data_IF_795209426796
#
_entry.id   IF_795209426796
#
_cell.length_a   1.000
_cell.length_b   1.000
_cell.length_c   1.000
_cell.angle_alpha   90.00
_cell.angle_beta   90.00
_cell.angle_gamma   90.00
#
_symmetry.space_group_name_H-M   'P 1'
#
loop_
_entity.id
_entity.type
_entity.pdbx_description
1 polymer ?
#
# COMPACT_ATOMS: atom_id res chain seq x y z
N UNK A 1 -24.50 -1.08 30.01
CA UNK A 1 -24.39 -0.92 28.34
C UNK A 1 -23.49 -1.42 28.10
N UNK A 2 -22.92 -3.02 27.26
CA UNK A 2 -22.25 -3.53 26.53
C UNK A 2 -21.57 -2.71 25.54
N UNK A 3 -20.14 -2.29 25.71
CA UNK A 3 -19.63 -1.55 24.91
C UNK A 3 -19.16 -2.85 23.51
N UNK A 4 -19.78 -3.25 22.64
CA UNK A 4 -18.87 -3.70 21.60
C UNK A 4 -17.68 -3.53 20.97
N UNK A 5 -17.15 -4.07 21.33
CA UNK A 5 -15.47 -3.77 20.78
C UNK A 5 -15.49 -3.71 19.13
N UNK A 6 -15.48 -2.54 18.56
CA UNK A 6 -15.44 -2.44 17.08
C UNK A 6 -14.41 -3.95 16.29
N UNK A 7 -16.03 -3.95 15.81
CA UNK A 7 -14.69 -5.59 14.52
C UNK A 7 -13.95 -4.87 14.11
N UNK A 8 -12.36 -5.43 14.65
CA UNK A 8 -11.27 -5.47 14.38
C UNK A 8 -11.47 -6.38 13.40
N UNK A 9 -12.07 -5.39 11.75
CA UNK A 9 -12.23 -5.60 10.14
C UNK A 9 -10.91 -6.50 9.90
N UNK A 10 -10.65 -7.77 10.01
CA UNK A 10 -9.16 -7.96 9.35
C UNK A 10 -9.23 -7.91 8.04
N UNK A 11 -8.63 -6.65 7.82
CA UNK A 11 -8.45 -6.82 6.14
C UNK A 11 -7.53 -7.72 5.26
N UNK A 12 -8.08 -7.93 4.34
CA UNK A 12 -7.83 -9.06 3.52
C UNK A 12 -6.28 -8.60 2.94
N UNK A 13 -6.05 -10.00 2.72
CA UNK A 13 -4.69 -9.47 1.52
C UNK A 13 -4.53 -8.53 0.14
N UNK A 14 -5.63 -9.05 -0.12
CA UNK A 14 -6.65 -8.10 -1.88
C UNK A 14 -6.69 -6.58 -0.93
N UNK A 15 -7.02 -6.34 0.12
CA UNK A 15 -7.65 -5.07 0.54
C UNK A 15 -6.42 -4.40 1.02
N UNK A 16 -5.81 -4.96 1.61
CA UNK A 16 -3.97 -4.11 2.08
C UNK A 16 -3.56 -4.05 0.57
N UNK A 17 -3.53 -4.47 -0.45
CA UNK A 17 -2.87 -3.95 -1.40
C UNK A 17 -3.87 -3.04 -2.61
N UNK A 18 -4.70 -3.61 -2.27
CA UNK A 18 -5.62 -2.26 -2.74
C UNK A 18 -5.34 -0.76 -2.20
N UNK A 19 -5.48 -0.85 -0.86
CA UNK A 19 -4.88 1.07 -0.50
C UNK A 19 -3.49 1.11 -0.31
N UNK A 20 -2.35 0.08 -0.75
CA UNK A 20 -1.38 0.19 -1.01
C UNK A 20 -1.34 0.82 -2.38
N UNK A 21 -1.68 0.71 -3.32
CA UNK A 21 -1.99 1.18 -4.32
C UNK A 21 -2.44 2.38 -5.04
N UNK A 22 -3.61 2.36 -3.92
CA UNK A 22 -4.05 3.71 -4.37
C UNK A 22 -3.36 5.07 -3.54
N UNK A 23 -2.71 4.64 -2.48
CA UNK A 23 -1.41 5.33 -1.44
C UNK A 23 -0.57 5.55 -2.87
N UNK A 24 -0.17 4.79 -3.03
CA UNK A 24 0.84 4.50 -4.42
C UNK A 24 0.17 6.11 -5.36
N UNK A 25 -0.92 5.81 -5.75
CA UNK A 25 -1.11 6.15 -6.97
C UNK A 25 -1.39 8.05 -6.77
N UNK A 26 -2.07 8.19 -5.60
CA UNK A 26 -2.62 9.73 -5.08
C UNK A 26 -1.42 10.77 -4.60
N UNK A 27 -0.06 9.51 -4.19
CA UNK A 27 0.95 10.36 -3.50
C UNK A 27 1.63 11.41 -4.50
N UNK A 28 2.01 12.24 -4.21
CA UNK A 28 2.49 13.33 -5.06
C UNK A 28 4.10 13.05 -5.14
N UNK A 29 5.06 12.13 -4.59
CA UNK A 29 6.12 11.74 -4.83
C UNK A 29 6.30 10.31 -4.02
N UNK A 30 7.01 9.63 -4.72
CA UNK A 30 7.06 7.71 -4.23
C UNK A 30 8.91 7.69 -4.37
N UNK A 31 9.73 8.25 -4.52
CA UNK A 31 10.76 8.34 -4.86
C UNK A 31 11.61 7.56 -3.31
N UNK A 32 10.95 8.60 -2.14
CA UNK A 32 11.41 7.92 -0.51
C UNK A 32 10.81 6.53 -0.36
N UNK A 33 10.46 6.41 -0.57
CA UNK A 33 9.33 5.08 -0.37
C UNK A 33 10.18 4.13 -0.38
N UNK A 34 10.27 3.15 0.54
CA UNK A 34 11.20 1.96 0.33
C UNK A 34 10.26 0.34 1.02
N UNK A 35 10.86 -0.83 -0.16
CA UNK A 35 9.45 -1.93 0.31
C UNK A 35 9.83 -2.04 1.75
N UNK A 36 11.01 -2.10 2.95
CA UNK A 36 10.82 -2.11 3.95
C UNK A 36 9.82 -1.34 4.90
N UNK A 37 9.54 -0.02 4.42
CA UNK A 37 8.94 1.05 5.25
C UNK A 37 7.50 0.33 4.83
N UNK A 38 7.04 0.24 3.55
CA UNK A 38 5.76 -0.34 3.57
C UNK A 38 5.42 -1.21 3.93
N UNK A 39 5.99 -2.42 4.40
CA UNK A 39 5.97 -3.54 4.93
C UNK A 39 5.70 -3.65 5.97
N UNK A 40 6.13 -2.78 7.04
CA UNK A 40 6.00 -2.37 8.37
C UNK A 40 4.77 -1.66 8.11
N UNK A 41 3.86 -0.26 7.22
CA UNK A 41 2.50 0.19 7.11
C UNK A 41 1.85 -1.13 6.78
N UNK A 42 1.74 -1.28 5.74
CA UNK A 42 0.57 -2.37 5.20
C UNK A 42 0.94 -3.78 5.02
N UNK A 43 0.38 -4.98 5.39
CA UNK A 43 -0.10 -6.15 5.35
C UNK A 43 0.39 -6.64 4.40
N UNK A 44 1.40 -6.02 3.35
CA UNK A 44 1.35 -6.71 2.37
C UNK A 44 2.81 -7.32 2.09
N UNK A 45 2.76 -8.56 0.88
CA UNK A 45 4.31 -8.79 1.07
C UNK A 45 5.24 -8.51 0.56
N UNK A 46 6.32 -8.32 0.82
CA UNK A 46 7.78 -7.52 0.33
C UNK A 46 7.55 -7.67 -1.10
N UNK A 47 7.53 -8.64 -2.06
CA UNK A 47 7.84 -8.48 -3.11
C UNK A 47 6.41 -7.96 -3.90
N UNK A 48 5.17 -8.19 -3.26
CA UNK A 48 4.29 -7.52 -4.13
C UNK A 48 4.43 -5.86 -3.77
N UNK A 49 4.74 -5.64 -2.77
CA UNK A 49 4.94 -4.01 -2.69
C UNK A 49 5.78 -3.87 -3.68
N UNK A 50 7.12 -4.52 -3.90
CA UNK A 50 8.09 -4.02 -5.13
C UNK A 50 7.71 -3.82 -6.26
N UNK A 51 6.52 -5.28 -6.91
CA UNK A 51 5.85 -4.84 -7.93
C UNK A 51 5.49 -3.38 -8.21
N UNK A 52 4.41 -3.14 -6.98
CA UNK A 52 3.74 -2.16 -7.39
C UNK A 52 4.31 -0.64 -7.02
N UNK A 53 5.58 -0.59 -6.38
CA UNK A 53 6.33 0.27 -6.93
C UNK A 53 7.04 0.98 -7.99
N UNK A 54 7.43 -0.53 -8.47
CA UNK A 54 8.23 -0.70 -9.91
C UNK A 54 7.05 -0.28 -11.14
N UNK A 55 5.42 -0.64 -10.89
CA UNK A 55 4.70 -0.46 -11.78
C UNK A 55 4.67 1.42 -11.38
N UNK A 56 4.40 1.65 -10.77
CA UNK A 56 3.57 2.91 -10.15
C UNK A 56 5.16 4.16 -10.35
N UNK A 57 5.95 3.28 -10.72
CA UNK A 57 7.61 4.39 -11.10
C UNK A 57 7.12 4.43 -12.55
N UNK A 58 6.98 3.30 -13.35
CA UNK A 58 7.40 3.34 -14.50
C UNK A 58 6.03 4.23 -15.26
N UNK A 59 4.59 3.83 -14.40
CA UNK A 59 3.88 4.40 -14.87
C UNK A 59 3.86 5.97 -15.33
N UNK A 60 4.39 6.42 -14.25
CA UNK A 60 4.70 8.13 -13.85
C UNK A 60 5.83 8.36 -14.93
N UNK A 61 6.91 7.76 -15.31
CA UNK A 61 8.03 8.04 -16.22
C UNK A 61 7.40 8.04 -17.18
N UNK A 62 6.13 7.11 -17.98
CA UNK A 62 5.39 7.56 -19.09
C UNK A 62 4.69 8.76 -19.69
N UNK A 63 4.29 9.49 -17.67
CA UNK A 63 3.17 10.64 -17.65
C UNK A 63 4.07 11.64 -18.56
N UNK A 64 5.21 11.94 -18.00
CA UNK A 64 6.27 13.05 -18.11
C UNK A 64 6.99 13.12 -19.32
#
# INVERSE_FOLDING_TARGET
>A
MRMRHADTKTITAAAAKAQLKMMLTCARSIDHLTVDGLARMYRVRPKEIEIELTAERERRERLI
#
